data_IF_964270055062
#
_entry.id   IF_964270055062
#
_cell.length_a   1.000
_cell.length_b   1.000
_cell.length_c   1.000
_cell.angle_alpha   90.00
_cell.angle_beta   90.00
_cell.angle_gamma   90.00
#
_symmetry.space_group_name_H-M   'P 1'
#
loop_
_entity.id
_entity.type
_entity.pdbx_description
1 polymer ?
#
# COMPACT_ATOMS: atom_id res chain seq x y z
N UNK A 1 -66.28 -35.72 -38.38
CA UNK A 1 -65.26 -34.56 -37.95
C UNK A 1 -65.39 -35.38 -36.28
N UNK A 2 -64.00 -34.72 -36.40
CA UNK A 2 -62.84 -35.63 -34.66
C UNK A 2 -61.88 -36.12 -34.83
N UNK A 3 -60.56 -36.66 -35.71
CA UNK A 3 -59.70 -37.13 -35.39
C UNK A 3 -58.35 -36.86 -35.73
N UNK A 4 -58.55 -35.76 -36.41
CA UNK A 4 -57.09 -34.75 -37.33
C UNK A 4 -56.83 -33.76 -36.02
N UNK A 5 -57.30 -33.57 -34.47
CA UNK A 5 -56.86 -32.56 -34.12
C UNK A 5 -56.27 -32.98 -32.19
N UNK A 6 -56.04 -34.23 -32.76
CA UNK A 6 -54.80 -34.71 -31.35
C UNK A 6 -53.79 -35.16 -32.03
N UNK A 7 -53.21 -35.10 -32.72
CA UNK A 7 -51.59 -35.80 -33.37
C UNK A 7 -50.82 -34.13 -33.66
N UNK A 8 -51.30 -32.70 -33.47
CA UNK A 8 -50.44 -31.77 -33.57
C UNK A 8 -49.49 -31.44 -31.80
N UNK A 9 -50.79 -31.43 -30.82
CA UNK A 9 -50.76 -31.33 -29.40
C UNK A 9 -49.38 -32.23 -29.19
N UNK A 10 -48.99 -33.33 -29.34
CA UNK A 10 -48.10 -34.22 -28.86
C UNK A 10 -46.54 -34.53 -30.16
N UNK A 11 -46.38 -33.89 -31.39
CA UNK A 11 -45.40 -33.39 -31.37
C UNK A 11 -44.54 -31.88 -31.23
N UNK A 12 -45.52 -31.17 -30.69
CA UNK A 12 -45.02 -29.58 -30.27
C UNK A 12 -44.11 -29.92 -28.65
N UNK A 13 -44.58 -30.97 -28.20
CA UNK A 13 -44.36 -31.42 -26.71
C UNK A 13 -42.96 -31.47 -26.54
N UNK A 14 -42.51 -33.04 -27.64
CA UNK A 14 -41.67 -33.69 -27.73
C UNK A 14 -40.06 -32.73 -28.19
N UNK A 15 -40.66 -31.59 -29.33
CA UNK A 15 -39.85 -30.50 -29.48
C UNK A 15 -39.13 -29.25 -28.41
N UNK A 16 -40.27 -29.39 -27.80
CA UNK A 16 -39.88 -28.32 -26.90
C UNK A 16 -38.98 -28.77 -25.35
N UNK A 17 -38.92 -30.36 -25.46
CA UNK A 17 -38.40 -30.89 -24.28
C UNK A 17 -36.49 -31.28 -24.57
N UNK A 18 -36.82 -31.82 -25.84
CA UNK A 18 -35.53 -31.80 -26.67
C UNK A 18 -34.47 -30.81 -26.94
N UNK A 19 -35.27 -29.69 -27.32
CA UNK A 19 -34.35 -28.33 -26.84
C UNK A 19 -34.05 -28.01 -25.40
N UNK A 20 -34.61 -28.43 -24.78
CA UNK A 20 -34.18 -27.72 -23.36
C UNK A 20 -33.35 -28.26 -22.68
N UNK A 21 -33.11 -30.25 -23.01
CA UNK A 21 -31.86 -30.49 -22.44
C UNK A 21 -31.13 -30.29 -23.25
N UNK A 22 -30.93 -29.85 -24.36
CA UNK A 22 -29.42 -29.14 -24.90
C UNK A 22 -29.37 -28.04 -24.76
N UNK A 23 -29.50 -27.11 -24.22
CA UNK A 23 -29.13 -25.91 -23.26
C UNK A 23 -28.36 -26.12 -22.33
N UNK A 24 -29.07 -27.44 -21.11
CA UNK A 24 -28.54 -27.77 -20.10
C UNK A 24 -27.24 -28.30 -20.29
N UNK A 25 -26.85 -28.88 -21.59
CA UNK A 25 -25.69 -29.88 -21.88
C UNK A 25 -24.00 -28.71 -22.01
N UNK A 26 -24.61 -27.34 -22.07
CA UNK A 26 -23.94 -26.31 -22.64
C UNK A 26 -22.74 -25.46 -21.42
N UNK A 27 -23.31 -25.46 -20.13
CA UNK A 27 -22.64 -24.61 -19.02
C UNK A 27 -21.83 -25.76 -18.63
N UNK A 28 -20.50 -25.56 -19.59
CA UNK A 28 -19.45 -25.75 -19.13
C UNK A 28 -19.01 -25.67 -17.73
N UNK A 29 -18.40 -26.43 -16.75
CA UNK A 29 -18.14 -25.60 -15.24
C UNK A 29 -17.00 -24.66 -15.85
N UNK A 30 -17.06 -23.75 -15.70
CA UNK A 30 -15.99 -22.50 -15.65
C UNK A 30 -15.22 -23.20 -14.87
N UNK A 31 -14.03 -23.94 -14.98
CA UNK A 31 -13.15 -24.20 -13.84
C UNK A 31 -12.05 -22.94 -13.82
N UNK A 32 -12.41 -22.46 -12.26
CA UNK A 32 -11.76 -21.02 -12.04
C UNK A 32 -10.36 -21.59 -12.11
N UNK A 33 -9.40 -20.34 -13.12
CA UNK A 33 -8.17 -20.95 -13.86
C UNK A 33 -7.66 -20.74 -12.47
N UNK A 34 -6.54 -21.60 -12.42
CA UNK A 34 -5.64 -22.18 -11.13
C UNK A 34 -5.04 -20.49 -10.73
N UNK A 35 -5.12 -19.89 -9.64
CA UNK A 35 -4.07 -18.70 -9.29
C UNK A 35 -2.36 -18.75 -9.44
N UNK A 36 -1.96 -17.57 -9.66
CA UNK A 36 -0.25 -18.19 -10.03
C UNK A 36 -0.06 -18.53 -11.53
N UNK A 37 -1.34 -18.82 -12.08
CA UNK A 37 -0.28 -19.44 -13.59
C UNK A 37 -0.71 -18.41 -14.95
N UNK A 38 0.12 -17.97 -15.95
CA UNK A 38 0.20 -17.07 -16.66
C UNK A 38 -1.42 -16.33 -16.96
N UNK A 39 -2.12 -17.15 -17.14
CA UNK A 39 -3.52 -16.98 -17.92
C UNK A 39 -4.31 -16.43 -16.07
N UNK A 40 -4.10 -16.61 -15.13
CA UNK A 40 -4.37 -15.98 -14.03
C UNK A 40 -3.11 -15.75 -12.95
N UNK A 41 -2.65 -14.89 -13.31
CA UNK A 41 -1.61 -14.60 -12.48
C UNK A 41 -1.90 -13.89 -10.73
N UNK A 42 -0.74 -14.08 -9.91
CA UNK A 42 -0.35 -13.45 -8.59
C UNK A 42 -0.67 -11.87 -9.02
N UNK A 43 -1.79 -11.07 -8.00
CA UNK A 43 -1.49 -9.91 -8.47
C UNK A 43 -0.99 -8.60 -7.24
N UNK A 44 -0.19 -8.38 -7.95
CA UNK A 44 1.14 -7.46 -6.63
C UNK A 44 1.29 -6.25 -6.90
N UNK A 45 0.40 -5.30 -6.09
CA UNK A 45 0.18 -3.60 -5.63
C UNK A 45 0.99 -3.35 -4.78
N UNK A 46 2.08 -2.13 -5.12
CA UNK A 46 2.35 -0.77 -4.10
C UNK A 46 1.70 0.27 -3.96
N UNK A 47 2.35 0.99 -3.33
CA UNK A 47 1.22 2.23 -2.64
C UNK A 47 2.48 3.09 -3.32
N UNK A 48 2.08 4.42 -4.06
CA UNK A 48 2.85 5.57 -4.55
C UNK A 48 3.34 6.16 -3.67
N UNK A 49 4.85 5.50 -2.68
CA UNK A 49 4.99 6.32 -1.47
C UNK A 49 6.40 6.84 -2.57
N UNK A 50 6.53 7.13 -3.22
CA UNK A 50 7.96 7.69 -3.73
C UNK A 50 8.29 7.85 -5.29
N UNK A 51 8.83 7.76 -6.29
CA UNK A 51 9.38 7.68 -7.57
C UNK A 51 8.13 6.48 -8.29
N UNK A 52 7.73 7.26 -8.80
CA UNK A 52 6.52 5.99 -9.84
C UNK A 52 7.71 5.44 -10.83
N UNK A 53 8.23 5.62 -11.44
CA UNK A 53 9.40 4.47 -12.33
C UNK A 53 10.12 3.96 -11.57
N UNK A 54 10.73 4.59 -10.45
CA UNK A 54 11.28 3.34 -9.29
C UNK A 54 10.33 2.12 -8.80
N UNK A 55 9.23 2.41 -8.46
CA UNK A 55 8.28 1.69 -7.61
C UNK A 55 7.79 0.64 -9.38
N UNK A 56 7.46 1.05 -9.83
CA UNK A 56 7.15 0.27 -11.72
C UNK A 56 8.20 -0.83 -11.75
N UNK A 57 9.60 -0.14 -11.70
CA UNK A 57 10.44 -1.14 -12.41
C UNK A 57 11.04 -2.27 -11.24
N UNK A 58 10.86 -1.62 -9.70
CA UNK A 58 11.61 -2.51 -8.90
C UNK A 58 10.57 -3.18 -8.35
N UNK A 59 9.63 -3.44 -8.76
CA UNK A 59 8.20 -4.24 -8.85
C UNK A 59 8.08 -4.76 -9.73
N UNK A 60 8.62 -4.94 -10.72
CA UNK A 60 8.39 -6.13 -12.12
C UNK A 60 9.86 -7.05 -11.37
N UNK A 61 10.97 -6.29 -11.30
CA UNK A 61 12.20 -7.13 -10.84
C UNK A 61 11.69 -8.06 -9.94
N UNK A 62 11.00 -7.91 -8.86
CA UNK A 62 10.67 -8.34 -7.55
C UNK A 62 10.14 -9.59 -8.06
N UNK A 63 8.94 -9.21 -8.92
CA UNK A 63 8.02 -10.41 -9.51
C UNK A 63 8.74 -11.40 -10.14
N UNK A 64 9.79 -11.05 -11.02
CA UNK A 64 10.71 -11.76 -12.12
C UNK A 64 11.51 -12.67 -11.01
N UNK A 65 11.90 -11.97 -9.93
CA UNK A 65 12.41 -13.52 -9.34
C UNK A 65 11.82 -14.04 -8.24
N UNK A 66 10.62 -13.52 -7.90
CA UNK A 66 9.70 -14.41 -6.93
C UNK A 66 9.05 -15.40 -7.71
N UNK A 67 8.54 -15.16 -9.44
CA UNK A 67 8.34 -16.23 -10.22
C UNK A 67 9.76 -17.46 -10.65
N UNK A 68 10.69 -16.82 -10.22
CA UNK A 68 11.99 -17.82 -10.66
C UNK A 68 12.24 -18.82 -9.18
N UNK A 69 11.84 -17.84 -8.36
CA UNK A 69 12.06 -19.12 -6.91
C UNK A 69 10.77 -19.42 -6.78
N UNK A 70 9.28 -19.49 -7.17
CA UNK A 70 8.12 -19.59 -6.59
C UNK A 70 7.32 -20.55 -7.43
N UNK A 71 7.69 -20.23 -9.14
CA UNK A 71 7.42 -20.95 -10.43
C UNK A 71 6.14 -20.74 -10.32
N UNK A 72 5.69 -19.52 -9.44
CA UNK A 72 4.51 -18.13 -9.72
C UNK A 72 4.57 -17.27 -11.03
N UNK A 73 3.46 -16.82 -11.60
CA UNK A 73 3.35 -15.61 -12.12
C UNK A 73 2.77 -14.40 -11.82
N UNK A 74 3.33 -13.27 -11.57
CA UNK A 74 2.78 -11.97 -11.42
C UNK A 74 2.38 -11.03 -12.08
N UNK A 75 1.66 -10.33 -11.99
CA UNK A 75 1.13 -9.00 -12.11
C UNK A 75 1.44 -7.94 -11.48
N UNK A 76 2.12 -7.12 -11.57
CA UNK A 76 2.18 -6.07 -10.49
C UNK A 76 1.50 -3.99 -11.14
N UNK A 77 1.43 -3.91 -10.21
CA UNK A 77 0.95 -2.45 -10.23
C UNK A 77 1.08 -1.50 -9.14
N UNK A 78 1.44 -0.15 -9.62
CA UNK A 78 0.91 1.13 -8.53
C UNK A 78 -0.52 1.56 -8.25
N UNK A 79 -0.77 1.58 -6.99
CA UNK A 79 -1.75 2.06 -7.16
C UNK A 79 -2.06 3.65 -7.45
N UNK A 80 -3.00 4.43 -7.48
CA UNK A 80 -3.42 6.21 -7.32
C UNK A 80 -2.94 6.57 -6.07
N UNK A 81 -3.45 6.12 -4.77
CA UNK A 81 -3.39 6.22 -3.39
C UNK A 81 -2.98 5.23 -2.93
N UNK A 82 -3.09 5.26 -1.42
CA UNK A 82 -2.84 4.57 -0.27
C UNK A 82 -4.15 3.25 -0.24
N UNK A 83 -5.23 3.95 -0.07
CA UNK A 83 -6.51 3.85 0.24
C UNK A 83 -7.13 2.93 -0.95
N UNK A 84 -6.61 3.22 -2.04
CA UNK A 84 -6.65 2.05 -2.99
C UNK A 84 -6.17 1.00 -3.22
N UNK A 85 -5.41 1.09 -2.99
CA UNK A 85 -4.39 -0.80 -2.40
C UNK A 85 -5.29 -1.47 -1.50
N UNK A 86 -5.93 -0.77 -0.20
CA UNK A 86 -6.47 -1.27 0.96
C UNK A 86 -7.85 -2.00 0.52
N UNK A 87 -8.49 -0.79 -0.64
CA UNK A 87 -9.73 -1.62 -1.38
C UNK A 87 -10.17 -2.37 -2.33
N UNK A 88 -8.44 -2.48 -3.20
CA UNK A 88 -8.11 -3.69 -4.06
C UNK A 88 -8.07 -4.73 -3.50
N UNK A 89 -7.32 -4.82 -1.95
CA UNK A 89 -7.21 -6.30 -1.07
C UNK A 89 -8.18 -6.87 -0.91
N UNK A 90 -9.00 -6.37 -0.14
CA UNK A 90 -11.01 -5.81 0.00
C UNK A 90 -11.70 -6.54 -0.79
N UNK A 91 -11.73 -5.91 -1.76
CA UNK A 91 -11.98 -6.62 -3.18
C UNK A 91 -11.63 -7.81 -3.84
N UNK A 92 -10.70 -8.29 -3.37
CA UNK A 92 -10.01 -9.60 -3.78
C UNK A 92 -9.16 -9.35 -5.14
N UNK A 93 -9.19 -8.08 -5.55
CA UNK A 93 -8.19 -7.57 -7.16
C UNK A 93 -7.22 -7.58 -6.93
N UNK A 94 -6.89 -7.78 -5.85
CA UNK A 94 -5.16 -7.97 -5.21
C UNK A 94 -4.66 -8.72 -4.32
N UNK A 95 -3.85 -9.72 -4.70
CA UNK A 95 -3.25 -10.86 -3.99
C UNK A 95 -2.39 -10.78 -2.56
N UNK A 96 -1.32 -9.90 -3.12
CA UNK A 96 -0.03 -10.10 -2.29
C UNK A 96 -0.02 -8.05 -2.48
N UNK A 97 0.09 -7.51 -1.41
CA UNK A 97 0.33 -6.05 -1.59
C UNK A 97 1.54 -5.26 -0.46
N UNK A 98 2.69 -4.27 -0.55
CA UNK A 98 3.08 -3.41 -0.13
C UNK A 98 2.81 -2.68 0.76
N UNK A 99 2.30 -2.76 1.92
CA UNK A 99 1.61 -1.60 2.10
C UNK A 99 2.73 -1.02 4.14
N UNK A 100 2.27 0.57 3.99
CA UNK A 100 2.77 0.87 5.46
C UNK A 100 1.81 0.52 6.08
N UNK A 101 2.81 0.53 7.65
CA UNK A 101 2.55 -0.42 8.75
C UNK A 101 0.99 0.17 9.48
N UNK A 102 0.16 1.40 9.02
CA UNK A 102 -0.86 2.31 8.80
C UNK A 102 -1.73 1.83 7.82
N UNK A 103 -1.45 1.76 7.00
CA UNK A 103 -2.38 0.86 5.81
C UNK A 103 -2.78 -0.71 5.89
N UNK A 104 -1.66 -1.27 6.71
CA UNK A 104 -1.56 -2.64 7.19
C UNK A 104 -3.20 -2.78 7.70
N UNK A 105 -2.70 -1.66 9.12
CA UNK A 105 -3.47 -1.60 10.51
C UNK A 105 -5.12 -1.66 9.69
N UNK A 106 -5.20 -0.35 8.88
CA UNK A 106 -6.78 -0.65 7.89
C UNK A 106 -6.98 -1.19 7.41
N UNK A 107 -6.40 -1.87 6.41
CA UNK A 107 -6.65 -3.31 6.11
C UNK A 107 -7.03 -4.17 6.41
N UNK A 108 -6.39 -4.75 7.60
CA UNK A 108 -6.36 -5.68 8.86
C UNK A 108 -7.57 -5.63 9.23
N UNK A 109 -8.10 -4.29 9.89
CA UNK A 109 -9.12 -4.19 10.60
C UNK A 109 -10.47 -4.07 10.03
N UNK A 110 -10.75 -3.69 8.44
CA UNK A 110 -11.36 -3.88 7.28
C UNK A 110 -12.00 -5.34 6.98
N UNK A 111 -11.06 -5.62 6.52
CA UNK A 111 -10.91 -6.44 5.49
C UNK A 111 -9.81 -8.18 5.93
N UNK A 112 -9.94 -7.80 7.42
CA UNK A 112 -8.55 -9.34 7.36
C UNK A 112 -7.72 -9.67 6.60
N UNK A 113 -7.29 -8.47 6.39
CA UNK A 113 -5.86 -8.67 5.15
C UNK A 113 -4.77 -9.26 6.52
N UNK A 114 -3.91 -10.09 6.14
CA UNK A 114 -2.91 -11.10 6.81
C UNK A 114 -1.77 -10.44 6.58
N UNK A 115 -0.83 -10.40 7.71
CA UNK A 115 0.56 -9.95 7.42
C UNK A 115 1.52 -11.16 7.20
N UNK A 116 2.03 -11.04 6.04
CA UNK A 116 2.93 -12.51 5.74
C UNK A 116 4.59 -11.74 5.67
N UNK A 117 5.23 -10.66 6.03
CA UNK A 117 6.63 -10.44 6.48
C UNK A 117 6.70 -8.76 6.51
N UNK A 118 7.71 -8.45 7.49
CA UNK A 118 7.72 -7.22 7.59
C UNK A 118 9.34 -6.58 7.98
N UNK A 119 9.08 -5.46 6.99
CA UNK A 119 10.42 -4.52 6.37
C UNK A 119 11.69 -4.45 7.35
N UNK A 120 12.68 -4.46 7.18
CA UNK A 120 13.54 -3.78 7.69
C UNK A 120 14.71 -3.03 6.87
N UNK A 121 15.03 -1.82 7.20
CA UNK A 121 15.77 -0.68 6.70
C UNK A 121 16.73 -0.67 7.80
N UNK A 122 17.77 -0.55 7.29
CA UNK A 122 19.33 -0.78 8.40
C UNK A 122 19.43 -1.64 9.12
N UNK A 123 18.82 -2.63 8.76
CA UNK A 123 18.48 -3.78 9.89
C UNK A 123 18.27 -3.82 11.15
N UNK A 124 16.68 -2.55 10.83
CA UNK A 124 16.03 -2.56 11.98
C UNK A 124 14.73 -2.86 12.05
N UNK A 125 14.12 -3.43 11.98
CA UNK A 125 12.55 -3.32 12.03
C UNK A 125 11.58 -1.87 12.79
N UNK A 126 12.21 -0.90 12.69
CA UNK A 126 11.51 0.41 13.18
C UNK A 126 12.37 1.33 12.38
N UNK A 127 11.65 2.66 12.11
CA UNK A 127 11.98 3.85 11.50
C UNK A 127 11.13 4.87 12.08
N UNK A 128 11.43 5.68 11.74
CA UNK A 128 10.60 7.49 11.83
C UNK A 128 10.30 8.12 11.28
N UNK A 129 9.10 8.56 11.37
CA UNK A 129 8.37 9.88 10.61
C UNK A 129 9.51 11.30 10.97
N UNK A 130 9.62 12.53 9.73
CA UNK A 130 10.13 13.64 10.43
C UNK A 130 9.37 14.88 9.76
N UNK A 131 9.29 15.52 10.57
CA UNK A 131 8.77 17.06 10.34
C UNK A 131 10.31 18.16 9.69
N UNK A 132 10.21 18.02 8.64
CA UNK A 132 11.00 19.11 7.90
C UNK A 132 10.58 20.67 7.22
N UNK A 133 11.40 21.26 7.58
CA UNK A 133 11.42 22.76 6.83
C UNK A 133 12.26 23.56 5.57
N UNK A 134 12.52 24.52 5.08
CA UNK A 134 13.67 24.95 4.37
C UNK A 134 14.65 25.35 5.58
N UNK A 135 15.97 25.48 5.06
CA UNK A 135 16.83 25.70 6.69
C UNK A 135 17.05 27.29 6.75
N UNK A 136 16.49 28.44 4.96
CA UNK A 136 16.34 29.53 5.01
C UNK A 136 15.18 29.95 5.13
N UNK A 137 14.10 29.42 6.04
CA UNK A 137 12.72 29.81 6.47
C UNK A 137 12.60 30.71 7.74
N UNK A 138 13.41 30.80 8.77
CA UNK A 138 13.39 31.24 9.60
C UNK A 138 12.32 30.26 10.89
N UNK A 139 12.03 29.11 10.11
CA UNK A 139 11.43 27.91 11.20
C UNK A 139 12.42 27.12 12.01
N UNK A 140 12.84 27.69 13.37
CA UNK A 140 13.30 26.53 14.23
C UNK A 140 12.67 25.80 15.07
N UNK A 141 11.64 25.63 15.19
CA UNK A 141 10.43 24.95 16.42
C UNK A 141 9.50 24.61 15.64
N UNK A 142 8.46 24.00 16.39
CA UNK A 142 7.33 23.55 15.32
C UNK A 142 6.09 24.53 16.09
N UNK A 143 6.19 25.37 17.19
CA UNK A 143 5.05 26.43 16.96
C UNK A 143 5.82 27.57 16.24
N UNK A 144 6.62 27.42 15.45
CA UNK A 144 6.90 28.36 14.44
C UNK A 144 6.24 28.10 12.89
N UNK A 145 5.61 27.11 13.05
CA UNK A 145 4.97 26.41 12.26
C UNK A 145 3.00 26.84 12.26
N UNK A 146 2.86 27.67 13.08
CA UNK A 146 1.27 28.18 13.34
C UNK A 146 1.08 28.55 11.62
N UNK A 147 0.18 29.09 11.42
CA UNK A 147 -0.22 29.64 10.33
C UNK A 147 0.21 29.63 9.07
N UNK A 148 1.22 28.75 8.92
CA UNK A 148 2.36 28.15 7.76
C UNK A 148 1.62 27.61 6.95
N UNK A 149 1.81 26.78 5.86
CA UNK A 149 1.12 25.51 4.56
C UNK A 149 2.16 24.06 5.09
N UNK A 150 1.33 23.17 4.91
CA UNK A 150 1.97 22.07 5.11
C UNK A 150 1.79 20.99 4.74
N UNK A 151 2.49 20.07 4.69
CA UNK A 151 2.17 19.09 3.01
C UNK A 151 2.23 17.79 4.22
N UNK A 152 1.11 16.47 4.35
CA UNK A 152 1.45 15.16 4.51
C UNK A 152 1.38 14.64 3.23
N UNK A 153 1.84 13.34 3.17
CA UNK A 153 1.81 12.19 2.15
C UNK A 153 0.71 12.03 1.83
N UNK A 154 -0.39 10.91 2.63
CA UNK A 154 -1.44 9.95 2.15
C UNK A 154 -2.24 10.09 3.56
N UNK A 155 -3.46 10.74 3.99
CA UNK A 155 -3.88 10.50 4.89
C UNK A 155 -3.97 8.65 5.56
N UNK A 156 -3.43 7.73 4.55
CA UNK A 156 -3.25 6.49 5.53
C UNK A 156 -2.10 6.16 5.77
N UNK A 157 -0.95 7.23 5.43
CA UNK A 157 -0.04 7.29 5.54
C UNK A 157 0.78 6.75 7.14
N UNK A 158 1.67 6.07 7.62
CA UNK A 158 1.99 6.44 8.64
C UNK A 158 3.06 7.48 9.50
N UNK A 159 4.18 7.50 8.60
CA UNK A 159 5.71 8.29 8.65
C UNK A 159 4.91 9.97 8.65
N UNK A 160 4.26 10.12 7.38
CA UNK A 160 3.92 10.99 6.12
C UNK A 160 2.65 11.90 6.77
N UNK A 161 1.65 11.23 7.48
CA UNK A 161 0.40 11.55 8.26
C UNK A 161 0.39 11.25 9.68
N UNK A 162 0.15 10.32 10.27
CA UNK A 162 -0.72 9.64 11.46
C UNK A 162 0.34 9.81 12.63
N UNK A 163 1.74 9.41 12.62
CA UNK A 163 2.48 9.91 13.56
C UNK A 163 3.11 11.39 13.37
N UNK A 164 3.22 12.05 12.75
CA UNK A 164 3.16 13.24 12.78
C UNK A 164 2.55 14.18 13.45
N UNK A 165 1.26 13.78 12.92
CA UNK A 165 0.22 14.39 13.61
C UNK A 165 -0.27 14.04 14.62
N UNK A 166 -0.02 12.77 15.53
CA UNK A 166 -0.06 12.75 16.67
C UNK A 166 0.72 13.26 17.48
N UNK A 167 2.50 13.71 17.47
CA UNK A 167 3.48 14.42 17.92
C UNK A 167 2.84 15.64 17.57
N UNK A 168 2.33 16.03 16.84
CA UNK A 168 1.86 17.85 16.80
C UNK A 168 0.44 17.68 17.84
N UNK A 169 0.11 16.67 17.98
CA UNK A 169 -1.63 16.66 18.78
C UNK A 169 -1.31 16.40 20.61
N UNK A 170 0.11 15.67 20.64
CA UNK A 170 0.68 15.32 21.85
C UNK A 170 1.57 16.84 22.63
N UNK A 171 1.71 17.65 21.72
CA UNK A 171 2.21 18.94 22.02
C UNK A 171 0.85 19.90 22.00
N UNK A 172 -0.35 19.80 21.63
CA UNK A 172 -1.21 20.72 22.03
C UNK A 172 -1.20 21.44 20.56
N UNK A 173 -0.71 21.03 19.79
CA UNK A 173 -0.99 21.52 17.87
C UNK A 173 -1.58 20.91 17.34
N UNK A 174 -3.03 20.65 17.16
CA UNK A 174 -4.46 20.54 16.48
C UNK A 174 -3.77 20.74 14.94
N UNK A 175 -3.53 19.99 14.03
CA UNK A 175 -3.24 20.36 12.92
C UNK A 175 -4.14 21.53 11.63
N UNK A 176 -5.61 20.87 12.37
CA UNK A 176 -6.53 21.46 11.67
C UNK A 176 -6.85 23.09 11.80
N UNK A 177 -6.75 23.48 13.26
CA UNK A 177 -6.61 24.73 13.16
C UNK A 177 -5.22 25.66 13.46
N UNK A 178 -4.07 25.08 13.69
CA UNK A 178 -2.73 25.28 13.55
C UNK A 178 -2.28 25.94 12.42
N UNK A 179 -2.31 25.17 11.22
CA UNK A 179 -1.63 25.49 9.96
C UNK A 179 -2.61 26.21 8.98
N UNK A 180 -2.28 27.07 8.38
CA UNK A 180 -3.17 27.98 7.08
C UNK A 180 -3.65 27.10 6.46
N UNK A 181 -3.13 25.65 5.91
CA UNK A 181 -3.58 25.31 4.60
C UNK A 181 -2.59 23.70 4.98
N UNK A 182 -3.45 22.45 5.01
CA UNK A 182 -3.11 21.31 4.72
C UNK A 182 -3.08 20.60 3.20
N UNK A 183 -1.87 19.95 2.90
CA UNK A 183 -1.94 19.33 1.61
C UNK A 183 -1.91 18.04 1.70
N UNK A 184 -2.17 17.10 1.17
CA UNK A 184 -1.82 15.44 0.57
C UNK A 184 -0.72 15.44 -0.74
N UNK A 185 0.40 15.39 -0.67
CA UNK A 185 1.20 15.54 -1.50
C UNK A 185 0.88 14.31 -2.48
N UNK A 186 0.73 13.20 -1.83
CA UNK A 186 0.63 11.87 -2.47
C UNK A 186 1.87 10.70 -2.42
N UNK A 187 2.91 11.01 -2.17
CA UNK A 187 3.93 10.73 -2.13
C UNK A 187 5.28 11.58 -0.94
N UNK A 188 6.02 10.62 -0.31
CA UNK A 188 7.34 11.17 0.43
C UNK A 188 8.18 12.22 -0.49
N UNK A 189 8.45 11.78 -1.66
CA UNK A 189 9.47 12.32 -2.62
C UNK A 189 8.40 13.92 -2.91
N UNK A 190 7.03 13.73 -3.25
CA UNK A 190 6.63 14.90 -3.17
C UNK A 190 6.70 16.03 -2.40
N UNK A 191 6.47 15.25 -1.09
CA UNK A 191 6.45 16.38 0.10
C UNK A 191 7.69 16.98 0.07
N UNK A 192 8.69 16.20 -0.01
CA UNK A 192 10.19 17.07 0.09
C UNK A 192 10.38 18.04 -0.73
N UNK A 193 10.36 17.68 -1.80
CA UNK A 193 10.39 18.39 -3.05
C UNK A 193 9.24 20.18 -2.87
N UNK A 194 8.22 19.42 -2.89
CA UNK A 194 7.02 20.64 -2.22
C UNK A 194 7.81 22.04 -1.50
N UNK A 195 8.94 21.32 -0.40
CA UNK A 195 9.09 21.78 0.53
C UNK A 195 10.39 23.13 0.01
N UNK A 196 11.50 22.03 -0.87
CA UNK A 196 12.32 22.45 -1.90
C UNK A 196 12.23 23.74 -2.58
N UNK A 197 11.10 23.25 -3.08
CA UNK A 197 10.67 24.54 -3.55
C UNK A 197 10.08 25.76 -3.33
N UNK A 198 9.80 25.45 -1.84
CA UNK A 198 8.73 26.72 -1.48
C UNK A 198 7.49 26.54 -1.37
N UNK A 199 6.95 25.59 -2.28
CA UNK A 199 5.55 25.50 -2.13
C UNK A 199 4.39 25.23 -1.58
N UNK A 200 5.22 24.68 -0.19
CA UNK A 200 4.73 24.42 1.40
C UNK A 200 5.79 25.16 2.17
N UNK A 201 5.71 25.40 3.46
CA UNK A 201 6.56 25.84 4.43
C UNK A 201 6.94 24.94 5.57
N UNK A 202 6.58 23.77 5.29
CA UNK A 202 6.54 22.38 6.10
C UNK A 202 5.88 21.58 5.77
N UNK A 203 6.76 20.12 6.16
CA UNK A 203 5.70 18.94 5.85
C UNK A 203 6.31 17.80 6.16
N UNK A 204 5.41 16.73 6.68
CA UNK A 204 6.14 15.24 7.26
C UNK A 204 6.52 14.29 6.01
N UNK A 205 7.35 13.49 6.20
CA UNK A 205 7.82 12.03 5.47
C UNK A 205 8.58 11.42 6.34
N UNK A 206 9.29 9.94 6.10
CA UNK A 206 9.66 9.34 6.61
C UNK A 206 11.52 9.88 6.67
N UNK A 207 12.40 9.30 7.97
CA UNK A 207 13.29 9.94 7.91
C UNK A 207 14.86 9.73 6.96
N UNK A 208 14.38 9.02 6.04
CA UNK A 208 15.06 8.76 5.13
C UNK A 208 14.75 9.56 3.36
N UNK A 209 13.88 10.29 3.66
CA UNK A 209 13.10 10.92 2.24
C UNK A 209 13.60 11.79 1.92
N UNK A 210 14.79 12.83 2.24
CA UNK A 210 15.57 13.32 1.42
C UNK A 210 16.56 12.77 0.93
N UNK A 211 17.23 11.66 1.24
CA UNK A 211 18.05 11.18 0.90
C UNK A 211 17.44 10.47 -0.96
N UNK A 212 16.32 10.13 -0.45
CA UNK A 212 15.29 9.85 -2.17
C UNK A 212 15.66 10.66 -3.17
N UNK A 213 15.57 11.96 -2.57
CA UNK A 213 15.82 12.64 -3.84
C UNK A 213 17.06 13.13 -4.20
N UNK A 214 18.21 13.20 -3.09
CA UNK A 214 19.48 13.71 -3.52
C UNK A 214 19.75 13.27 -4.81
N UNK A 215 19.80 12.56 -4.85
CA UNK A 215 20.03 12.29 -6.93
C UNK A 215 19.88 13.40 -7.95
N UNK A 216 18.65 13.98 -7.38
CA UNK A 216 18.35 14.98 -8.39
C UNK A 216 18.75 16.23 -7.90
N UNK A 217 18.47 15.94 -6.89
CA UNK A 217 18.58 17.54 -5.85
C UNK A 217 19.94 17.09 -5.25
N UNK A 218 21.12 17.39 -5.21
CA UNK A 218 22.26 16.97 -4.26
C UNK A 218 22.20 18.11 -3.17
N UNK A 219 21.78 19.33 -3.58
CA UNK A 219 21.74 20.26 -2.22
C UNK A 219 20.81 20.27 -1.05
N UNK A 220 19.97 19.07 -1.59
CA UNK A 220 18.52 18.86 -0.32
C UNK A 220 19.23 19.09 0.90
N UNK A 221 20.26 18.84 1.16
CA UNK A 221 20.27 18.37 2.52
C UNK A 221 20.72 19.99 3.06
N UNK A 222 21.14 20.53 2.63
CA UNK A 222 21.67 21.80 2.95
C UNK A 222 20.63 22.99 3.04
N UNK A 223 19.84 22.26 2.09
CA UNK A 223 17.96 23.44 1.61
C UNK A 223 17.03 23.17 2.58
N UNK A 224 16.95 21.82 2.93
CA UNK A 224 16.21 21.42 4.10
C UNK A 224 16.40 20.85 5.47
N UNK A 225 16.26 21.37 6.41
CA UNK A 225 16.36 20.86 7.91
C UNK A 225 15.28 19.76 8.43
N UNK A 226 15.41 19.22 9.49
CA UNK A 226 14.71 18.24 10.23
C UNK A 226 14.61 19.10 11.81
N UNK A 227 13.29 19.53 11.66
CA UNK A 227 12.76 19.86 12.76
C UNK A 227 12.36 19.01 14.24
N UNK A 228 12.18 17.56 14.01
CA UNK A 228 11.63 16.77 14.79
C UNK A 228 11.26 16.01 14.62
N UNK A 229 11.28 14.22 15.18
CA UNK A 229 11.12 12.82 14.64
C UNK A 229 10.22 12.67 15.21
N UNK A 230 9.18 11.78 14.95
CA UNK A 230 8.06 11.28 15.61
C UNK A 230 8.87 9.69 16.16
N UNK A 231 7.70 9.52 17.49
CA UNK A 231 8.50 8.08 18.42
C UNK A 231 8.74 7.34 16.85
N UNK A 232 9.26 5.75 17.16
CA UNK A 232 9.76 4.51 16.74
C UNK A 232 8.40 4.45 15.76
N UNK A 233 8.50 3.40 14.79
CA UNK A 233 7.42 3.39 14.00
C UNK A 233 7.66 1.91 13.65
N UNK A 234 7.16 1.02 13.77
CA UNK A 234 7.26 -0.51 13.09
C UNK A 234 7.04 -0.19 11.43
N UNK A 235 8.46 -1.32 11.32
CA UNK A 235 8.12 -0.64 9.52
C UNK A 235 7.04 -1.47 8.37
N UNK A 236 6.79 -1.30 7.47
CA UNK A 236 5.99 -1.09 6.55
C UNK A 236 5.94 -3.13 6.49
N UNK A 237 4.78 -3.34 5.89
CA UNK A 237 4.78 -4.79 5.52
C UNK A 237 4.49 -5.37 4.15
N UNK A 238 4.94 -6.80 3.90
CA UNK A 238 3.97 -7.47 3.12
C UNK A 238 3.05 -7.81 3.31
N UNK A 239 1.84 -7.90 2.78
CA UNK A 239 0.53 -7.98 3.91
C UNK A 239 -0.02 -8.91 1.74
N UNK A 240 -1.35 -10.02 2.28
CA UNK A 240 -1.77 -10.45 1.12
C UNK A 240 -3.45 -11.14 1.89
N UNK A 241 -4.27 -11.20 0.84
CA UNK A 241 -5.64 -10.97 1.18
C UNK A 241 -5.81 -12.20 2.00
N UNK A 242 -6.97 -12.39 2.90
CA UNK A 242 -7.64 -13.08 3.92
C UNK A 242 -7.70 -14.58 3.18
N UNK A 243 -8.31 -14.58 1.70
CA UNK A 243 -8.41 -15.95 1.14
C UNK A 243 -6.92 -16.27 -0.19
N UNK A 244 -6.23 -15.89 0.11
CA UNK A 244 -5.02 -16.21 -0.47
C UNK A 244 -5.23 -17.72 -0.07
N UNK A 245 -4.80 -18.48 -1.06
CA UNK A 245 -4.47 -20.49 -0.43
C UNK A 245 -3.20 -20.31 0.72
N UNK A 246 -3.32 -21.12 1.49
CA UNK A 246 -2.08 -21.14 2.26
C UNK A 246 -0.77 -21.94 2.05
N UNK A 247 -0.45 -22.28 0.58
CA UNK A 247 0.20 -22.94 0.14
C UNK A 247 0.37 -21.87 -0.68
N UNK A 248 0.18 -20.97 -1.38
CA UNK A 248 0.78 -19.67 -1.96
C UNK A 248 1.50 -19.12 -0.95
N UNK A 249 0.58 -18.79 0.12
CA UNK A 249 0.89 -18.01 1.26
C UNK A 249 2.50 -18.14 1.47
N UNK A 250 2.63 -19.87 1.99
CA UNK A 250 3.66 -20.35 2.47
C UNK A 250 4.37 -20.68 1.36
N UNK A 251 4.74 -20.49 -0.12
CA UNK A 251 5.56 -20.54 -1.17
C UNK A 251 6.10 -18.78 -1.24
N UNK A 252 5.28 -17.85 -1.11
CA UNK A 252 4.96 -16.30 -1.44
C UNK A 252 6.13 -15.80 0.00
N UNK A 253 5.94 -16.59 1.28
CA UNK A 253 6.56 -15.83 2.19
C UNK A 253 8.15 -16.29 2.03
N UNK A 254 8.31 -17.67 1.99
CA UNK A 254 10.00 -18.54 1.16
C UNK A 254 10.34 -17.86 0.30
N UNK A 255 9.72 -17.67 -1.51
CA UNK A 255 9.97 -16.68 -2.13
C UNK A 255 10.97 -15.49 -1.84
N UNK A 256 9.96 -14.73 -1.28
CA UNK A 256 10.11 -13.32 -0.66
C UNK A 256 11.95 -13.29 0.35
N UNK A 257 11.61 -13.94 1.00
CA UNK A 257 12.85 -14.33 1.92
C UNK A 257 13.90 -14.77 1.63
N UNK A 258 14.36 -15.83 0.16
CA UNK A 258 15.51 -16.30 0.01
C UNK A 258 15.29 -15.11 -1.38
N UNK A 259 14.82 -14.29 -1.70
CA UNK A 259 14.92 -13.22 -2.86
C UNK A 259 15.77 -11.91 -1.86
N UNK A 260 15.20 -11.86 -0.39
CA UNK A 260 15.72 -11.17 0.36
C UNK A 260 17.50 -11.30 0.73
N UNK A 261 17.70 -12.47 1.12
CA UNK A 261 18.83 -12.74 1.28
C UNK A 261 19.96 -13.22 0.47
N UNK A 262 19.37 -13.00 -0.97
CA UNK A 262 19.78 -13.35 -2.12
C UNK A 262 20.66 -11.50 -2.30
N UNK A 263 22.21 -11.77 -3.17
CA UNK A 263 22.48 -9.93 -3.50
C UNK A 263 22.11 -9.35 -4.45
N UNK A 264 21.30 -10.13 -5.42
CA UNK A 264 20.34 -9.51 -6.51
C UNK A 264 19.50 -8.83 -5.90
N UNK A 265 18.56 -9.84 -5.15
CA UNK A 265 17.32 -9.14 -4.35
C UNK A 265 17.51 -8.08 -3.20
N UNK A 266 18.52 -8.42 -2.44
CA UNK A 266 18.86 -7.43 -1.89
C UNK A 266 18.89 -5.62 -2.52
N UNK A 267 19.75 -5.70 -3.31
CA UNK A 267 19.98 -4.74 -4.16
C UNK A 267 18.82 -4.18 -4.94
N UNK A 268 17.81 -4.85 -5.46
CA UNK A 268 16.40 -4.41 -5.95
C UNK A 268 15.39 -4.00 -4.87
N UNK A 269 15.58 -5.02 -3.68
CA UNK A 269 14.83 -3.92 -2.46
C UNK A 269 15.35 -3.20 -1.69
N UNK A 270 16.60 -2.69 -2.28
CA UNK A 270 17.04 -1.35 -1.33
C UNK A 270 16.96 -0.07 -2.37
N UNK A 271 16.59 -0.58 -3.30
CA UNK A 271 16.81 0.19 -4.39
C UNK A 271 15.12 0.66 -4.42
N UNK A 272 14.11 -0.12 -4.83
CA UNK A 272 12.41 0.27 -4.55
C UNK A 272 12.07 0.63 -3.19
N UNK A 273 12.55 0.19 -1.88
CA UNK A 273 12.11 0.82 -0.94
C UNK A 273 13.13 0.62 0.36
N UNK A 274 14.43 1.02 0.05
CA UNK A 274 15.43 1.01 0.94
C UNK A 274 15.55 -0.13 1.91
N UNK A 275 14.82 -1.33 1.65
CA UNK A 275 14.84 -2.78 2.42
C UNK A 275 15.97 -3.27 2.13
N UNK A 276 16.19 -3.32 3.49
CA UNK A 276 17.72 -4.16 3.44
C UNK A 276 17.18 -5.62 4.14
N UNK A 277 16.04 -6.22 4.32
CA UNK A 277 15.63 -7.58 5.23
C UNK A 277 13.75 -7.29 5.03
N UNK A 278 13.71 -8.58 4.90
CA UNK A 278 12.27 -9.14 5.41
C UNK A 278 12.47 -10.13 6.50
N UNK A 279 11.65 -9.74 7.66
CA UNK A 279 11.52 -10.61 8.59
C UNK A 279 10.45 -11.10 9.27
N UNK A 280 9.96 -12.88 9.53
CA UNK A 280 8.71 -12.88 10.56
C UNK A 280 8.56 -11.87 11.88
N UNK A 281 7.83 -11.30 11.66
CA UNK A 281 7.27 -10.76 13.42
C UNK A 281 5.96 -10.29 13.09
N UNK A 282 5.55 -10.58 14.31
CA UNK A 282 3.74 -10.92 15.00
C UNK A 282 4.04 -9.91 16.33
N UNK A 283 2.95 -9.19 16.09
CA UNK A 283 2.43 -8.27 17.61
C UNK A 283 2.90 -6.78 17.79
N UNK A 284 3.61 -6.56 16.63
CA UNK A 284 4.15 -4.98 16.73
C UNK A 284 3.27 -3.96 16.53
N UNK A 285 1.79 -3.99 16.30
CA UNK A 285 0.89 -3.03 15.06
C UNK A 285 0.34 -2.21 15.97
N UNK A 286 -0.30 -2.62 17.43
CA UNK A 286 -1.14 -2.35 18.42
C UNK A 286 -1.19 -0.67 18.46
N UNK A 287 0.65 -0.16 18.69
CA UNK A 287 0.50 1.51 19.16
C UNK A 287 0.15 2.27 17.54
N UNK A 288 0.00 1.27 16.97
CA UNK A 288 -0.34 1.73 15.50
C UNK A 288 -1.57 2.01 15.06
N UNK A 289 -2.40 1.36 15.83
CA UNK A 289 -3.92 0.94 15.72
C UNK A 289 -4.42 2.04 16.73
N UNK A 290 -3.94 1.77 18.00
CA UNK A 290 -4.27 2.91 18.88
C UNK A 290 -4.41 4.54 18.38
N UNK A 291 -2.98 4.99 17.83
CA UNK A 291 -2.82 6.31 17.19
C UNK A 291 -3.84 5.94 16.19
N UNK A 292 -4.33 5.38 15.74
CA UNK A 292 -5.08 5.77 14.57
C UNK A 292 -6.55 6.11 15.15
N UNK A 293 -7.37 5.02 16.03
CA UNK A 293 -8.34 4.86 17.16
C UNK A 293 -8.06 6.65 17.65
N UNK A 294 -7.37 7.27 18.26
CA UNK A 294 -7.20 8.60 18.89
C UNK A 294 -7.57 9.53 18.36
N UNK A 295 -7.19 9.46 17.17
CA UNK A 295 -7.40 10.50 15.52
C UNK A 295 -8.74 9.87 14.90
N UNK A 296 -9.54 8.76 15.40
CA UNK A 296 -10.88 8.60 14.55
C UNK A 296 -10.19 8.88 13.41
N UNK A 297 -8.73 8.15 13.09
CA UNK A 297 -8.39 7.89 11.42
C UNK A 297 -8.59 6.28 11.06
N UNK A 298 -10.20 5.78 9.94
CA UNK A 298 -10.28 4.68 9.76
C UNK A 298 -10.63 5.41 7.97
N UNK A 299 -11.25 4.24 6.94
CA UNK A 299 -10.91 4.03 6.11
C UNK A 299 -12.38 4.33 5.45
N UNK A 300 -13.41 4.63 6.54
CA UNK A 300 -15.04 4.90 6.18
C UNK A 300 -14.70 6.47 5.99
N UNK A 301 -13.80 7.08 6.60
CA UNK A 301 -13.76 8.70 6.87
C UNK A 301 -12.42 9.45 6.49
N UNK A 302 -11.15 8.51 5.59
CA UNK A 302 -10.26 9.00 5.34
C UNK A 302 -9.96 10.44 5.18
N UNK A 303 -11.16 11.26 4.77
CA UNK A 303 -11.19 12.43 4.42
C UNK A 303 -12.51 13.26 5.58
N UNK A 304 -11.90 13.52 6.87
CA UNK A 304 -12.60 14.01 8.36
C UNK A 304 -12.16 15.48 6.85
N UNK A 305 -13.33 16.04 6.48
CA UNK A 305 -13.29 17.36 5.99
C UNK A 305 -12.70 18.16 6.95
N UNK A 306 -11.54 18.92 6.48
CA UNK A 306 -11.02 20.18 7.42
C UNK A 306 -12.05 21.14 7.19
#
# INVERSE_FOLDING_TARGET
MSFLQFSILFRSGCLFLAILFQVVGMLRPVSAEILGTSRNPVQMMFVPSGDAQVIVKGGQEVAELLQKETGLYFKTSVATSYAAVIEAMGAGKVDIAWLPTFSYVLAKDKYDVELLLVVQRFGSPFYRGQIMVRTDSGINSLDNLQGKRFAFVDPASTSGHLYPKTLLLSKGLDPKTFFSKTIFAGSHNAVVLSIYKGEVDGGAAYDGSRAAVAKSYPDVFDKIKVLAYTKEIPNDTVSVRKELPADLKVRLRNGLKKISDSPKGSKILKRLYGISGLMDLDGLFDPVREAGRLLDLNLENPNVKN
#
